data_IF_051978048033
#
_entry.id   IF_051978048033
#
_cell.length_a   1.000
_cell.length_b   1.000
_cell.length_c   1.000
_cell.angle_alpha   90.00
_cell.angle_beta   90.00
_cell.angle_gamma   90.00
#
_symmetry.space_group_name_H-M   'P 1'
#
loop_
_entity.id
_entity.type
_entity.pdbx_description
1 polymer ?
#
# COMPACT_ATOMS: atom_id res chain seq x y z
N UNK A 1 78.62 24.56 -11.37
CA UNK A 1 77.90 26.36 -10.43
C UNK A 1 76.79 27.07 -11.67
N UNK A 2 76.40 26.41 -11.26
CA UNK A 2 75.22 27.99 -12.63
C UNK A 2 73.90 28.56 -11.54
N UNK A 3 73.77 29.34 -11.47
CA UNK A 3 72.74 30.16 -10.56
C UNK A 3 71.51 30.11 -11.32
N UNK A 4 70.48 29.78 -11.81
CA UNK A 4 69.04 30.01 -12.15
C UNK A 4 68.36 31.12 -11.72
N UNK A 5 68.08 32.28 -11.77
CA UNK A 5 67.30 33.20 -11.47
C UNK A 5 65.78 33.07 -12.24
N UNK A 6 65.01 32.59 -10.51
CA UNK A 6 63.78 32.60 -11.11
C UNK A 6 63.18 34.19 -10.82
N UNK A 7 62.63 34.71 -12.24
CA UNK A 7 62.08 35.64 -12.55
C UNK A 7 60.14 35.54 -12.59
N UNK A 8 59.92 36.10 -11.02
CA UNK A 8 58.51 36.54 -10.73
C UNK A 8 58.05 37.35 -11.71
N UNK A 9 56.86 36.81 -12.22
CA UNK A 9 55.98 37.89 -13.39
C UNK A 9 54.77 37.56 -12.62
N UNK A 10 54.66 39.07 -12.06
CA UNK A 10 53.22 39.65 -11.13
C UNK A 10 52.29 40.13 -12.23
N UNK A 11 51.26 38.85 -12.58
CA UNK A 11 50.41 39.12 -13.36
C UNK A 11 49.49 39.56 -12.84
N UNK A 12 49.55 41.27 -12.44
CA UNK A 12 47.98 41.79 -11.74
C UNK A 12 47.12 42.20 -12.72
N UNK A 13 45.99 40.85 -12.10
CA UNK A 13 44.88 40.86 -13.22
C UNK A 13 44.08 42.15 -12.41
N UNK A 14 44.01 43.03 -12.70
CA UNK A 14 43.01 44.12 -13.35
C UNK A 14 41.49 43.90 -13.73
N UNK A 15 41.00 43.41 -12.36
CA UNK A 15 39.63 42.95 -12.49
C UNK A 15 38.62 44.26 -12.58
N UNK A 16 38.29 44.60 -13.78
CA UNK A 16 37.50 45.69 -14.17
C UNK A 16 35.83 45.27 -13.46
N UNK A 17 35.71 45.43 -11.81
CA UNK A 17 34.24 45.18 -12.01
C UNK A 17 33.34 46.67 -13.01
N UNK A 18 32.60 45.82 -13.66
CA UNK A 18 31.81 46.46 -14.37
C UNK A 18 30.89 46.60 -13.63
N UNK A 19 30.83 47.73 -12.48
CA UNK A 19 29.63 48.42 -12.10
C UNK A 19 28.52 48.79 -13.18
N UNK A 20 27.92 47.93 -13.38
CA UNK A 20 26.56 47.88 -13.90
C UNK A 20 26.07 48.82 -12.99
N UNK A 21 25.58 50.01 -13.30
CA UNK A 21 25.11 50.92 -12.59
C UNK A 21 23.20 49.92 -11.84
N UNK A 22 23.56 49.58 -10.74
CA UNK A 22 22.98 49.19 -9.59
C UNK A 22 21.53 50.62 -9.62
N UNK A 23 20.57 50.56 -10.80
CA UNK A 23 19.42 51.34 -10.62
C UNK A 23 18.44 50.91 -9.55
N UNK A 24 18.48 51.77 -8.77
CA UNK A 24 17.23 51.10 -7.57
C UNK A 24 16.22 50.70 -8.04
N UNK A 25 16.03 48.96 -7.80
CA UNK A 25 14.97 48.59 -8.16
C UNK A 25 13.67 49.07 -7.52
N UNK A 26 12.53 49.79 -9.00
CA UNK A 26 11.23 50.22 -8.20
C UNK A 26 10.42 49.69 -8.38
N UNK A 27 9.07 49.92 -7.84
CA UNK A 27 7.74 49.37 -7.69
C UNK A 27 7.38 49.11 -9.29
N UNK A 28 7.48 50.03 -10.09
CA UNK A 28 7.28 49.73 -11.34
C UNK A 28 8.04 48.98 -12.02
N UNK A 29 9.54 48.56 -12.03
CA UNK A 29 9.90 47.76 -12.65
C UNK A 29 9.68 46.33 -12.49
N UNK A 30 9.50 46.23 -10.72
CA UNK A 30 8.66 44.54 -10.20
C UNK A 30 7.35 44.47 -10.62
N UNK A 31 6.46 45.88 -11.33
CA UNK A 31 5.06 45.41 -11.78
C UNK A 31 5.36 45.04 -12.80
N UNK A 32 6.63 45.44 -14.01
CA UNK A 32 6.55 45.04 -15.18
C UNK A 32 7.11 43.76 -15.40
N UNK A 33 8.13 43.28 -14.90
CA UNK A 33 8.58 42.09 -14.44
C UNK A 33 7.50 41.14 -14.04
N UNK A 34 6.63 41.23 -13.16
CA UNK A 34 5.52 40.15 -13.36
C UNK A 34 4.57 40.65 -13.82
N UNK A 35 4.26 41.52 -15.22
CA UNK A 35 3.81 40.96 -16.02
C UNK A 35 4.30 40.37 -16.96
N UNK A 36 5.67 40.84 -17.26
CA UNK A 36 6.35 40.21 -18.12
C UNK A 36 6.26 38.29 -17.72
N UNK A 37 6.55 37.98 -16.57
CA UNK A 37 6.17 36.78 -16.16
C UNK A 37 4.98 36.15 -16.38
N UNK A 38 4.04 36.75 -16.00
CA UNK A 38 2.76 36.06 -16.66
C UNK A 38 2.27 35.91 -17.97
N UNK A 39 2.68 36.82 -18.84
CA UNK A 39 2.63 36.44 -20.19
C UNK A 39 3.76 35.30 -20.73
N UNK A 40 4.77 35.39 -19.78
CA UNK A 40 6.05 33.97 -20.59
C UNK A 40 5.37 32.83 -19.93
N UNK A 41 4.18 32.52 -18.90
CA UNK A 41 3.50 31.34 -18.25
C UNK A 41 2.42 30.67 -19.24
N UNK A 42 2.39 31.69 -19.95
CA UNK A 42 1.32 30.68 -21.13
C UNK A 42 2.34 29.74 -22.40
N UNK A 43 3.31 30.20 -22.53
CA UNK A 43 4.49 29.76 -23.27
C UNK A 43 5.38 28.68 -23.24
N UNK A 44 6.00 29.34 -21.76
CA UNK A 44 7.29 28.86 -21.30
C UNK A 44 7.06 28.81 -19.66
N UNK A 45 6.48 27.92 -19.27
CA UNK A 45 5.94 28.21 -17.60
C UNK A 45 7.35 27.75 -16.76
N UNK A 46 8.59 26.83 -17.54
CA UNK A 46 9.71 27.36 -16.54
C UNK A 46 10.53 28.38 -16.60
N UNK A 47 10.61 29.04 -17.68
CA UNK A 47 11.18 30.41 -17.74
C UNK A 47 9.96 31.44 -16.40
N UNK A 48 9.26 31.17 -16.97
CA UNK A 48 7.88 31.94 -15.97
C UNK A 48 8.44 32.27 -14.34
N UNK A 49 8.36 30.70 -13.97
CA UNK A 49 8.68 30.66 -12.65
C UNK A 49 9.88 31.11 -12.20
N UNK A 50 10.82 31.02 -13.35
CA UNK A 50 12.47 31.51 -12.87
C UNK A 50 12.36 33.07 -12.28
N UNK A 51 11.40 33.89 -13.49
CA UNK A 51 11.26 35.22 -13.71
C UNK A 51 10.09 35.57 -12.60
N UNK A 52 9.28 35.09 -12.17
CA UNK A 52 8.59 34.95 -10.79
C UNK A 52 9.34 34.97 -9.44
N UNK A 53 10.28 34.31 -9.68
CA UNK A 53 10.90 34.48 -8.49
C UNK A 53 11.95 35.87 -8.49
N UNK A 54 12.52 36.28 -9.54
CA UNK A 54 13.40 37.24 -9.55
C UNK A 54 12.44 38.77 -9.34
N UNK A 55 11.11 38.40 -9.41
CA UNK A 55 10.03 39.45 -8.76
C UNK A 55 9.73 39.37 -7.45
N UNK A 56 10.14 38.50 -6.76
CA UNK A 56 9.68 38.19 -5.17
C UNK A 56 10.83 38.67 -4.45
N UNK A 57 12.48 38.13 -5.13
CA UNK A 57 14.09 39.51 -4.78
C UNK A 57 13.36 40.18 -4.98
N UNK A 58 13.29 41.36 -6.30
CA UNK A 58 13.22 42.28 -6.31
C UNK A 58 12.17 43.25 -5.53
N UNK A 59 10.72 42.81 -4.84
CA UNK A 59 9.74 43.12 -3.98
C UNK A 59 10.77 43.21 -2.32
N UNK A 60 11.21 41.89 -2.46
CA UNK A 60 11.84 41.68 -0.88
C UNK A 60 13.18 43.22 -0.59
N UNK A 61 13.46 44.02 -2.01
CA UNK A 61 14.68 44.45 -1.77
C UNK A 61 13.81 45.95 -1.79
N UNK A 62 12.92 45.93 -2.27
CA UNK A 62 11.75 47.69 -2.34
C UNK A 62 11.46 47.65 -0.75
N UNK A 63 11.21 46.67 -0.49
CA UNK A 63 10.64 46.32 1.01
C UNK A 63 8.68 46.68 0.83
N UNK A 64 8.46 47.32 2.11
CA UNK A 64 6.80 47.09 1.95
C UNK A 64 5.87 47.85 0.93
N UNK A 65 6.41 48.82 0.54
CA UNK A 65 5.67 49.48 -0.99
C UNK A 65 5.35 47.94 -1.40
N UNK A 66 6.25 47.18 -1.59
CA UNK A 66 5.78 45.89 -2.91
C UNK A 66 5.45 44.59 -2.25
N UNK A 67 4.99 44.82 -0.67
CA UNK A 67 4.74 43.82 -0.08
C UNK A 67 3.51 43.17 -1.06
N UNK A 68 2.33 43.57 -1.45
CA UNK A 68 1.28 43.27 -1.69
C UNK A 68 1.48 42.40 -3.77
N UNK A 69 2.56 43.14 -4.59
CA UNK A 69 2.66 42.67 -5.07
C UNK A 69 3.86 41.43 -4.84
N UNK A 70 4.79 41.12 -3.56
CA UNK A 70 5.40 40.24 -3.18
C UNK A 70 4.27 38.75 -2.89
N UNK A 71 3.35 39.48 -2.11
CA UNK A 71 2.12 38.38 -2.03
C UNK A 71 1.50 37.76 -3.28
N UNK A 72 1.11 38.30 -4.30
CA UNK A 72 0.57 38.38 -5.54
C UNK A 72 1.13 36.79 -6.22
N UNK A 73 2.93 37.51 -5.82
CA UNK A 73 3.69 36.78 -6.82
C UNK A 73 4.19 35.39 -5.97
N UNK A 74 3.87 35.29 -4.72
CA UNK A 74 4.59 33.98 -3.98
C UNK A 74 3.11 33.26 -4.16
N UNK A 75 1.99 33.58 -4.85
CA UNK A 75 0.78 32.86 -4.42
C UNK A 75 0.75 32.14 -5.71
N UNK A 76 1.27 32.87 -6.96
CA UNK A 76 1.35 32.31 -8.37
C UNK A 76 2.49 30.85 -8.68
N UNK A 77 3.67 30.78 -7.94
CA UNK A 77 4.64 30.40 -7.92
C UNK A 77 4.01 28.61 -7.20
N UNK A 78 3.45 28.23 -6.18
CA UNK A 78 3.60 27.15 -6.33
C UNK A 78 2.51 25.89 -7.05
N UNK A 79 1.53 26.39 -7.59
CA UNK A 79 0.82 26.22 -8.89
C UNK A 79 1.51 26.47 -10.14
N UNK A 80 2.21 27.30 -10.50
CA UNK A 80 2.97 26.97 -11.36
C UNK A 80 4.24 25.70 -11.38
N UNK A 81 4.75 25.84 -10.35
CA UNK A 81 5.98 24.68 -10.39
C UNK A 81 4.83 23.20 -9.98
N UNK A 82 3.79 23.44 -9.78
CA UNK A 82 2.59 22.22 -9.97
C UNK A 82 2.40 22.13 -11.16
N UNK A 83 2.24 22.83 -12.18
CA UNK A 83 2.23 22.55 -13.84
C UNK A 83 3.34 22.00 -14.44
N UNK A 84 4.51 22.66 -14.15
CA UNK A 84 5.75 21.76 -14.63
C UNK A 84 5.80 20.36 -14.28
N UNK A 85 5.40 19.84 -12.84
CA UNK A 85 5.44 18.67 -12.93
C UNK A 85 4.16 17.80 -13.52
N UNK A 86 3.43 18.26 -13.84
CA UNK A 86 2.06 17.55 -14.98
C UNK A 86 2.53 17.30 -16.42
N UNK A 87 3.48 18.74 -16.72
CA UNK A 87 4.41 18.45 -18.08
C UNK A 87 4.97 17.54 -18.34
N UNK A 88 6.20 17.32 -17.29
CA UNK A 88 6.72 16.16 -17.14
C UNK A 88 6.36 14.99 -17.19
N UNK A 89 5.13 14.25 -15.99
CA UNK A 89 3.99 13.29 -16.23
C UNK A 89 3.34 13.10 -17.75
N UNK A 90 3.22 13.97 -18.44
CA UNK A 90 2.75 13.82 -19.62
C UNK A 90 3.76 13.49 -21.09
N UNK A 91 4.98 14.20 -20.70
CA UNK A 91 6.53 13.72 -21.34
C UNK A 91 7.11 12.01 -20.67
N UNK A 92 6.11 11.41 -19.76
CA UNK A 92 6.73 10.69 -18.88
C UNK A 92 7.93 10.40 -18.55
N UNK A 93 8.77 11.97 -18.08
CA UNK A 93 9.67 11.92 -17.23
C UNK A 93 9.57 11.91 -15.98
N UNK A 94 9.66 11.03 -15.17
CA UNK A 94 9.40 10.91 -14.04
C UNK A 94 10.02 11.41 -12.95
N UNK A 95 11.26 10.86 -13.08
CA UNK A 95 12.26 11.69 -12.00
C UNK A 95 12.31 12.86 -11.89
N UNK A 96 11.77 13.81 -13.64
CA UNK A 96 11.77 15.37 -13.27
C UNK A 96 10.39 15.51 -12.52
N UNK A 97 9.64 15.27 -13.00
CA UNK A 97 8.24 15.03 -12.62
C UNK A 97 8.33 15.12 -10.96
N UNK A 98 9.08 14.20 -10.43
CA UNK A 98 9.18 14.43 -8.55
C UNK A 98 9.52 15.44 -8.17
N UNK A 99 10.97 16.05 -9.35
CA UNK A 99 11.75 16.75 -8.42
C UNK A 99 10.65 18.22 -8.65
N UNK A 100 9.98 18.04 -9.98
CA UNK A 100 9.24 19.32 -9.93
C UNK A 100 7.84 19.55 -8.84
N UNK A 101 7.50 18.48 -8.18
CA UNK A 101 6.65 18.42 -7.26
C UNK A 101 6.80 18.74 -5.63
N UNK A 102 8.32 18.03 -5.26
CA UNK A 102 8.76 18.40 -4.24
C UNK A 102 8.71 19.89 -4.34
N UNK A 103 9.53 20.53 -5.19
CA UNK A 103 9.69 22.44 -5.82
C UNK A 103 8.37 22.60 -4.95
N UNK A 104 7.46 22.08 -5.53
CA UNK A 104 6.00 22.74 -5.47
C UNK A 104 5.50 22.66 -4.05
N UNK A 105 5.66 21.27 -3.82
CA UNK A 105 5.51 21.47 -2.30
C UNK A 105 5.83 22.15 -1.04
N UNK A 106 7.25 22.55 -1.41
CA UNK A 106 8.06 23.04 -0.29
C UNK A 106 7.80 24.80 -0.83
N UNK A 107 7.46 25.52 -1.99
CA UNK A 107 7.05 26.37 -1.88
C UNK A 107 5.51 26.67 -1.78
N UNK A 108 4.87 25.33 -1.46
CA UNK A 108 3.42 26.11 -1.13
C UNK A 108 3.24 25.72 0.46
N UNK A 109 4.49 25.02 1.09
CA UNK A 109 4.82 25.02 2.35
C UNK A 109 5.22 26.65 2.54
N UNK A 110 6.33 27.41 2.07
CA UNK A 110 7.08 28.41 2.82
C UNK A 110 5.80 29.73 2.01
N UNK A 111 4.82 29.25 1.28
CA UNK A 111 4.11 30.34 1.12
C UNK A 111 2.32 30.29 1.75
N UNK A 112 2.68 28.91 2.21
CA UNK A 112 0.74 28.90 3.01
C UNK A 112 0.06 28.43 2.17
N UNK A 113 0.23 27.76 1.17
CA UNK A 113 -0.71 27.04 0.00
C UNK A 113 -0.95 25.81 -0.08
N UNK A 114 -1.98 25.50 1.47
CA UNK A 114 -2.46 23.96 1.93
C UNK A 114 -2.85 23.11 0.61
N UNK A 115 -3.83 23.76 -0.37
CA UNK A 115 -4.28 23.03 -1.45
C UNK A 115 -3.37 22.53 -2.28
N UNK A 116 -2.23 23.06 -2.39
CA UNK A 116 -1.32 22.83 -3.27
C UNK A 116 -0.36 21.88 -2.41
N UNK A 117 0.08 22.33 -1.33
CA UNK A 117 0.63 21.44 -0.81
C UNK A 117 0.15 20.00 -0.94
N UNK A 118 -1.47 19.80 -0.61
CA UNK A 118 -1.93 18.35 -0.27
C UNK A 118 -1.96 17.89 -2.15
N UNK A 119 -2.17 18.86 -3.13
CA UNK A 119 -2.07 17.85 -4.16
C UNK A 119 -0.40 17.49 -4.99
N UNK A 120 0.34 18.32 -4.59
CA UNK A 120 1.72 17.51 -4.67
C UNK A 120 1.96 16.63 -3.94
N UNK A 121 1.87 16.75 -2.51
CA UNK A 121 1.84 15.13 -1.84
C UNK A 121 1.45 14.00 -2.49
N UNK A 122 0.12 14.62 -2.92
CA UNK A 122 -0.69 13.01 -3.92
C UNK A 122 -0.05 13.08 -4.62
N UNK A 123 0.69 13.61 -5.66
CA UNK A 123 1.16 13.24 -6.99
C UNK A 123 2.27 12.41 -6.56
N UNK A 124 3.52 13.26 -5.54
CA UNK A 124 4.38 12.10 -4.68
C UNK A 124 3.97 10.76 -4.45
N UNK A 125 3.03 10.51 -4.11
CA UNK A 125 2.95 9.31 -3.22
C UNK A 125 2.51 8.29 -4.59
N UNK A 126 1.99 8.87 -5.16
CA UNK A 126 1.44 8.14 -6.49
C UNK A 126 2.40 7.99 -7.30
N UNK A 127 3.10 8.54 -7.31
CA UNK A 127 4.81 8.55 -8.48
C UNK A 127 5.91 7.58 -7.60
N UNK A 128 5.86 7.19 -6.29
CA UNK A 128 6.64 6.85 -5.32
C UNK A 128 5.84 5.22 -5.23
N UNK A 129 4.61 5.06 -5.87
CA UNK A 129 4.25 3.90 -5.64
C UNK A 129 4.18 3.46 -7.01
N UNK A 130 4.17 4.31 -8.26
CA UNK A 130 4.63 3.62 -9.71
C UNK A 130 5.89 3.16 -9.48
N UNK A 131 6.51 3.58 -9.14
CA UNK A 131 8.40 3.36 -8.82
C UNK A 131 8.20 2.08 -8.42
N UNK A 132 8.00 2.09 -7.57
CA UNK A 132 7.76 0.83 -6.29
C UNK A 132 7.48 0.15 -6.66
N UNK A 133 6.07 -0.26 -7.75
CA UNK A 133 5.54 -1.40 -8.55
C UNK A 133 6.90 -1.28 -9.55
N UNK A 134 7.18 -0.47 -10.48
CA UNK A 134 8.64 -1.20 -11.30
C UNK A 134 9.68 -1.68 -11.18
N UNK A 135 9.89 -1.85 -9.42
CA UNK A 135 10.66 -2.24 -8.50
C UNK A 135 10.31 -3.45 -8.54
N UNK A 136 9.21 -3.67 -7.66
CA UNK A 136 8.63 -5.48 -7.46
C UNK A 136 8.86 -5.77 -8.97
N UNK A 137 8.62 -5.92 -10.24
CA UNK A 137 8.47 -6.38 -11.43
C UNK A 137 9.93 -6.69 -11.51
N UNK A 138 10.42 -5.98 -11.37
CA UNK A 138 12.04 -6.41 -11.96
C UNK A 138 12.43 -7.55 -10.15
N UNK A 139 11.89 -7.66 -9.32
CA UNK A 139 12.20 -8.81 -8.48
C UNK A 139 12.98 -7.95 -7.52
N UNK A 140 13.55 -6.43 -6.93
CA UNK A 140 13.88 -5.80 -6.66
C UNK A 140 13.01 -5.37 -4.95
N UNK A 141 12.97 -6.41 -4.27
CA UNK A 141 11.41 -6.04 -3.33
C UNK A 141 12.13 -4.76 -2.07
N UNK A 142 13.26 -5.14 -1.65
CA UNK A 142 13.74 -3.75 -0.69
C UNK A 142 13.84 -2.41 -1.48
N UNK A 143 14.34 -2.75 -2.33
CA UNK A 143 14.31 -1.63 -3.04
C UNK A 143 12.85 -0.74 -3.25
N UNK A 144 11.68 -1.52 -3.88
CA UNK A 144 10.27 -1.31 -4.25
C UNK A 144 9.72 -0.93 -2.41
N UNK A 145 9.82 -1.76 -1.04
CA UNK A 145 9.26 -1.11 -0.60
C UNK A 145 9.99 -0.11 0.20
N UNK A 146 11.04 0.64 0.01
CA UNK A 146 11.54 1.66 0.37
C UNK A 146 10.97 2.87 -1.12
N UNK A 147 10.58 2.70 -1.50
CA UNK A 147 10.05 3.32 -2.56
C UNK A 147 8.65 3.68 -1.88
N UNK A 148 7.51 2.50 -1.55
CA UNK A 148 6.39 2.49 -0.90
C UNK A 148 6.44 3.27 0.22
N UNK A 149 7.38 3.39 1.24
CA UNK A 149 7.40 4.11 2.34
C UNK A 149 7.66 5.59 2.05
N UNK A 150 8.41 5.92 1.06
CA UNK A 150 8.60 7.36 0.43
C UNK A 150 7.31 7.75 0.46
N UNK A 151 6.49 6.82 -0.49
CA UNK A 151 4.87 7.41 -0.92
C UNK A 151 4.17 7.46 0.23
N UNK A 152 4.01 6.83 1.26
CA UNK A 152 3.51 6.74 2.07
C UNK A 152 4.09 7.74 3.32
N UNK A 153 5.17 8.19 3.12
CA UNK A 153 5.11 9.61 4.21
C UNK A 153 4.20 11.16 2.94
N UNK A 154 4.64 10.96 2.15
CA UNK A 154 3.67 12.04 1.51
C UNK A 154 1.92 11.69 1.93
N UNK A 155 1.67 10.73 1.50
CA UNK A 155 0.54 10.41 1.96
C UNK A 155 -0.09 9.19 2.76
N UNK A 156 0.25 9.35 3.94
CA UNK A 156 -0.38 8.47 4.71
C UNK A 156 -1.41 8.00 5.27
N UNK A 157 -2.44 8.30 4.14
CA UNK A 157 -3.91 7.67 4.22
C UNK A 157 -3.90 7.25 2.67
N UNK A 158 -3.16 6.94 1.93
CA UNK A 158 -3.27 6.61 0.28
C UNK A 158 -3.22 4.90 0.64
N UNK A 159 -4.02 3.93 0.48
CA UNK A 159 -4.76 3.07 0.94
C UNK A 159 -3.95 1.79 -0.07
N UNK A 160 -3.87 2.53 -1.54
CA UNK A 160 -2.98 1.50 -2.37
C UNK A 160 -1.25 1.61 -2.24
N UNK A 161 -0.93 2.33 -1.75
CA UNK A 161 0.49 2.68 -0.81
C UNK A 161 0.88 1.21 -0.30
N UNK A 162 -0.37 0.95 1.04
CA UNK A 162 -0.11 0.20 1.70
C UNK A 162 -0.40 -1.14 1.02
N UNK A 163 -1.49 -1.65 0.23
CA UNK A 163 -1.51 -2.59 -0.39
C UNK A 163 -0.49 -3.17 -1.33
N UNK A 164 0.15 -2.11 -2.22
CA UNK A 164 1.31 -2.80 -2.66
C UNK A 164 2.73 -2.73 -2.00
N UNK A 165 2.66 -1.90 -1.14
CA UNK A 165 3.81 -2.34 -0.06
C UNK A 165 3.45 -3.74 0.56
N UNK A 166 2.34 -4.52 0.98
CA UNK A 166 2.20 -5.56 1.62
C UNK A 166 2.50 -6.19 0.37
N UNK A 167 1.73 -5.97 -0.45
CA UNK A 167 2.32 -7.35 -1.58
C UNK A 167 4.08 -7.62 -1.87
N UNK A 168 4.65 -6.52 -1.83
CA UNK A 168 6.46 -6.78 -2.02
C UNK A 168 6.68 -7.39 -0.64
N UNK A 169 5.96 -7.24 1.10
CA UNK A 169 6.26 -7.87 1.81
C UNK A 169 6.26 -9.72 1.68
N UNK A 170 4.75 -10.24 1.30
CA UNK A 170 4.48 -10.75 0.84
C UNK A 170 5.39 -11.55 -0.03
N UNK A 171 5.99 -11.20 -1.51
CA UNK A 171 6.94 -11.77 -2.12
C UNK A 171 8.40 -11.86 -1.68
N UNK A 172 8.76 -11.16 -0.36
CA UNK A 172 9.77 -11.54 0.58
C UNK A 172 9.71 -12.68 1.28
N UNK A 173 8.30 -13.04 1.71
CA UNK A 173 7.79 -14.27 2.57
C UNK A 173 7.52 -13.45 4.27
N UNK A 174 7.87 -12.00 4.50
CA UNK A 174 7.43 -11.81 5.68
C UNK A 174 5.92 -11.56 5.35
N UNK A 175 5.28 -12.67 6.06
CA UNK A 175 3.58 -12.90 6.24
C UNK A 175 3.59 -11.72 7.59
N UNK A 176 4.35 -11.28 8.62
CA UNK A 176 3.66 -10.51 9.56
C UNK A 176 3.86 -9.24 8.71
N UNK A 177 4.77 -8.43 7.76
CA UNK A 177 4.69 -6.83 7.72
C UNK A 177 3.58 -7.05 6.46
N UNK A 178 3.55 -8.01 5.80
CA UNK A 178 2.24 -8.24 4.93
C UNK A 178 1.14 -8.27 5.80
N UNK A 179 0.74 -8.83 6.38
CA UNK A 179 -0.43 -8.49 6.88
C UNK A 179 -0.99 -7.08 8.06
N UNK A 180 0.14 -6.53 8.36
CA UNK A 180 0.30 -5.61 9.02
C UNK A 180 0.17 -4.04 8.08
N UNK A 181 0.36 -3.93 6.94
CA UNK A 181 0.44 -3.29 5.43
C UNK A 181 -1.01 -3.84 4.88
N UNK A 182 -1.32 -4.68 4.83
CA UNK A 182 -3.14 -5.25 4.99
C UNK A 182 -3.99 -4.71 5.10
N UNK A 183 -3.91 -4.81 6.85
CA UNK A 183 -4.85 -3.81 8.12
C UNK A 183 -4.89 -2.68 7.79
N UNK A 184 -3.48 -1.53 7.47
CA UNK A 184 -3.38 -0.34 7.22
C UNK A 184 -4.29 -0.01 6.04
N UNK A 185 -3.89 -1.01 4.75
CA UNK A 185 -4.55 -0.62 3.61
C UNK A 185 -6.01 -1.05 3.64
N UNK A 186 -7.06 -1.74 4.56
CA UNK A 186 -8.40 -1.88 4.87
C UNK A 186 -8.46 -0.51 5.58
N UNK A 187 -7.78 -0.27 6.55
CA UNK A 187 -8.16 1.01 7.51
C UNK A 187 -8.22 2.46 6.41
N UNK A 188 -7.04 2.37 5.70
CA UNK A 188 -7.45 3.78 4.74
C UNK A 188 -8.39 3.62 3.85
N UNK A 189 -8.67 2.48 3.05
CA UNK A 189 -9.47 1.94 1.76
C UNK A 189 -11.08 2.40 2.50
N UNK A 190 -11.32 2.07 3.42
CA UNK A 190 -12.73 2.12 4.50
C UNK A 190 -13.06 3.72 4.85
N UNK A 191 -12.08 4.79 4.73
CA UNK A 191 -12.33 5.57 4.93
C UNK A 191 -12.57 6.85 3.64
N UNK A 192 -11.59 6.06 2.61
CA UNK A 192 -11.79 5.87 1.50
C UNK A 192 -13.37 5.75 0.00
N UNK A 193 -14.23 4.95 1.08
CA UNK A 193 -14.51 4.17 0.61
C UNK A 193 -14.47 3.22 -0.74
N UNK A 194 -12.95 2.49 -0.99
CA UNK A 194 -12.51 2.02 -1.70
C UNK A 194 -12.92 0.64 -1.11
N UNK A 195 -13.81 0.19 -1.66
CA UNK A 195 -14.42 -1.43 -1.28
C UNK A 195 -14.00 -2.38 -1.96
N UNK A 196 -12.93 -2.32 -3.10
CA UNK A 196 -12.11 -3.17 -3.91
C UNK A 196 -10.64 -3.37 -3.14
N UNK A 197 -10.10 -2.21 -2.63
CA UNK A 197 -9.04 -2.57 -1.68
C UNK A 197 -9.31 -3.66 -0.26
N UNK A 198 -10.44 -2.97 0.11
CA UNK A 198 -10.65 -3.33 0.98
C UNK A 198 -11.21 -4.81 1.28
N UNK A 199 -11.74 -5.47 -0.08
CA UNK A 199 -12.06 -7.06 -0.27
C UNK A 199 -10.51 -7.86 -0.84
N UNK A 200 -9.84 -6.90 -1.48
CA UNK A 200 -8.95 -6.91 -1.94
C UNK A 200 -7.61 -7.92 -0.64
N UNK A 201 -7.90 -6.65 0.31
CA UNK A 201 -6.98 -6.51 1.28
C UNK A 201 -7.06 -7.81 2.37
N UNK A 202 -8.97 -8.00 2.60
CA UNK A 202 -9.33 -8.72 3.22
C UNK A 202 -8.92 -10.50 2.69
N UNK A 203 -8.96 -10.39 1.56
CA UNK A 203 -8.70 -11.87 0.26
C UNK A 203 -7.08 -12.17 1.18
N UNK A 204 -6.77 -11.25 0.87
CA UNK A 204 -5.11 -11.90 1.01
C UNK A 204 -4.75 -12.63 2.06
N UNK A 205 -5.16 -11.41 3.15
CA UNK A 205 -5.13 -12.00 4.78
C UNK A 205 -5.25 -13.33 5.11
N UNK A 206 -6.90 -13.44 4.80
CA UNK A 206 -7.59 -14.33 4.72
C UNK A 206 -7.07 -16.07 4.26
N UNK A 207 -6.31 -15.50 2.77
CA UNK A 207 -5.85 -16.74 2.08
C UNK A 207 -4.34 -17.56 3.15
N UNK A 208 -3.50 -16.40 3.30
CA UNK A 208 -2.43 -16.04 4.59
C UNK A 208 -3.16 -17.32 5.03
N UNK A 209 -3.57 -16.58 6.23
CA UNK A 209 -3.86 -17.48 7.73
C UNK A 209 -4.83 -18.93 6.95
N UNK A 210 -5.35 -19.24 6.62
CA UNK A 210 -6.11 -20.13 5.47
C UNK A 210 -4.88 -21.61 5.17
N UNK A 211 -3.53 -21.29 5.10
CA UNK A 211 -2.45 -21.58 4.68
C UNK A 211 -1.70 -21.73 5.71
N UNK A 212 -1.37 -21.38 6.71
CA UNK A 212 -1.03 -21.13 7.89
C UNK A 212 -1.67 -22.21 9.03
N UNK A 213 -3.19 -22.16 8.70
CA UNK A 213 -3.91 -23.01 9.68
C UNK A 213 -4.25 -24.67 9.13
N UNK A 214 -4.18 -24.60 7.67
CA UNK A 214 -3.95 -26.25 7.05
C UNK A 214 -2.39 -26.80 7.40
N UNK A 215 -1.45 -25.98 7.20
CA UNK A 215 0.00 -25.96 7.72
C UNK A 215 0.38 -26.95 8.95
N UNK A 216 -0.41 -25.85 9.98
CA UNK A 216 -0.33 -26.56 11.32
C UNK A 216 -1.60 -27.68 11.72
N UNK A 217 -2.71 -28.09 11.22
CA UNK A 217 -3.08 -29.17 10.81
C UNK A 217 -2.10 -30.51 10.31
N UNK A 218 -1.87 -30.25 9.39
CA UNK A 218 -0.88 -31.15 8.97
C UNK A 218 0.53 -31.47 10.29
N UNK A 219 0.57 -30.77 10.59
CA UNK A 219 1.76 -30.76 11.65
C UNK A 219 0.73 -31.53 13.00
N UNK A 220 -0.26 -31.83 13.33
CA UNK A 220 -1.46 -32.00 14.35
C UNK A 220 -1.52 -30.74 15.75
N UNK A 221 -0.98 -29.84 15.21
CA UNK A 221 -0.54 -28.31 15.58
C UNK A 221 -2.07 -28.08 15.95
N UNK A 222 -2.89 -28.65 16.35
CA UNK A 222 -4.75 -28.12 15.99
C UNK A 222 -5.27 -27.21 16.95
N UNK A 223 -4.87 -26.73 17.57
CA UNK A 223 -5.21 -25.44 18.80
C UNK A 223 -4.37 -24.43 17.77
N UNK A 224 -3.27 -24.30 17.30
CA UNK A 224 -2.67 -23.29 16.03
C UNK A 224 -3.46 -22.92 14.83
N UNK A 225 -3.86 -24.65 14.50
CA UNK A 225 -4.56 -24.55 13.21
C UNK A 225 -6.03 -23.96 13.39
N UNK A 226 -6.67 -24.55 14.59
CA UNK A 226 -8.42 -23.33 14.96
C UNK A 226 -7.78 -21.78 14.93
N UNK A 227 -6.52 -21.29 15.76
CA UNK A 227 -6.73 -20.08 15.64
C UNK A 227 -6.76 -19.25 14.28
N UNK A 228 -5.38 -20.00 13.48
CA UNK A 228 -5.35 -19.27 12.49
C UNK A 228 -6.71 -19.38 11.26
N UNK A 229 -7.32 -20.36 11.56
CA UNK A 229 -8.55 -20.47 10.32
C UNK A 229 -10.11 -19.64 11.06
N UNK A 230 -9.68 -19.59 12.15
CA UNK A 230 -10.92 -18.48 12.89
C UNK A 230 -10.57 -17.18 12.69
N UNK A 231 -9.48 -16.69 12.62
CA UNK A 231 -8.46 -15.59 11.94
C UNK A 231 -9.05 -14.80 10.71
N UNK A 232 -9.13 -16.25 9.79
CA UNK A 232 -8.98 -15.90 8.61
C UNK A 232 -10.53 -15.91 8.30
N UNK A 233 -11.55 -16.41 8.82
CA UNK A 233 -13.07 -15.87 8.97
C UNK A 233 -13.41 -14.78 8.91
N UNK A 234 -12.51 -14.28 9.92
CA UNK A 234 -12.73 -12.88 10.97
C UNK A 234 -12.58 -11.75 9.67
N UNK A 235 -11.85 -12.44 8.76
CA UNK A 235 -11.14 -11.23 7.26
C UNK A 235 -12.66 -12.31 6.48
N UNK A 236 -13.46 -12.43 6.40
CA UNK A 236 -14.56 -13.17 5.78
C UNK A 236 -13.85 -14.07 4.89
N UNK A 237 -12.94 -14.48 4.70
CA UNK A 237 -12.12 -15.34 3.86
C UNK A 237 -12.93 -17.14 4.57
N UNK A 238 -13.65 -17.73 3.71
CA UNK A 238 -14.33 -18.52 3.95
C UNK A 238 -14.13 -19.31 2.79
N UNK A 239 -13.71 -20.75 2.85
CA UNK A 239 -13.52 -21.83 1.76
C UNK A 239 -14.01 -23.35 2.17
N UNK A 240 -14.39 -24.04 1.29
CA UNK A 240 -14.86 -25.82 1.59
C UNK A 240 -14.31 -26.43 2.80
N UNK A 241 -12.57 -26.06 2.18
CA UNK A 241 -11.56 -27.18 2.56
C UNK A 241 -10.97 -25.93 3.91
N UNK A 242 -11.01 -25.09 4.36
CA UNK A 242 -11.08 -24.12 5.72
C UNK A 242 -12.11 -24.98 6.54
N UNK A 243 -13.25 -25.09 6.48
CA UNK A 243 -13.99 -25.33 6.95
C UNK A 243 -14.39 -26.86 7.43
N UNK A 244 -13.63 -27.57 6.66
CA UNK A 244 -13.42 -29.13 6.75
C UNK A 244 -12.33 -29.17 7.73
N UNK A 245 -10.81 -28.71 8.00
CA UNK A 245 -9.92 -28.29 8.46
C UNK A 245 -10.44 -28.49 9.92
N UNK A 246 -11.30 -27.22 9.78
CA UNK A 246 -11.28 -26.42 11.00
C UNK A 246 -12.20 -27.57 11.96
N UNK A 247 -13.25 -28.43 11.37
CA UNK A 247 -14.29 -29.18 12.31
C UNK A 247 -13.24 -30.00 12.46
N UNK A 248 -12.14 -30.70 11.69
CA UNK A 248 -11.48 -31.92 11.89
C UNK A 248 -10.64 -31.22 12.77
N UNK A 249 -9.83 -30.34 13.24
CA UNK A 249 -9.36 -30.14 14.06
C UNK A 249 -9.78 -30.04 15.63
N UNK A 250 -10.99 -28.67 15.25
CA UNK A 250 -11.64 -29.10 16.73
C UNK A 250 -12.08 -30.61 17.12
N UNK A 251 -13.05 -31.37 16.13
CA UNK A 251 -12.48 -32.95 17.12
C UNK A 251 -11.56 -33.07 17.58
N UNK A 252 -10.28 -32.83 17.27
CA UNK A 252 -9.07 -33.72 17.19
C UNK A 252 -8.93 -33.15 19.01
N UNK A 253 -9.56 -31.43 19.16
CA UNK A 253 -9.23 -31.11 20.43
C UNK A 253 -10.65 -31.50 21.41
N UNK A 254 -11.65 -32.15 20.83
CA UNK A 254 -12.72 -32.79 21.95
C UNK A 254 -13.70 -31.56 21.63
N UNK A 255 -13.33 -30.50 21.16
CA UNK A 255 -14.28 -29.16 20.59
C UNK A 255 -15.35 -29.94 19.77
N UNK A 256 -16.55 -30.81 20.46
CA UNK A 256 -17.59 -31.23 19.94
C UNK A 256 -18.47 -30.44 18.87
N UNK A 257 -18.80 -29.63 19.60
CA UNK A 257 -20.16 -28.37 19.63
C UNK A 257 -19.37 -27.77 18.05
N UNK A 258 -18.11 -27.06 17.82
CA UNK A 258 -17.56 -26.45 17.03
C UNK A 258 -17.25 -27.00 16.18
N UNK A 259 -17.24 -28.61 15.71
CA UNK A 259 -17.11 -29.62 14.60
C UNK A 259 -17.87 -29.56 14.32
N UNK A 260 -19.33 -29.50 15.06
CA UNK A 260 -20.07 -29.69 14.88
C UNK A 260 -20.56 -28.47 13.66
N UNK A 261 -20.62 -27.37 14.04
CA UNK A 261 -20.93 -26.23 13.67
C UNK A 261 -20.02 -25.91 12.61
N UNK A 262 -19.10 -26.40 12.34
CA UNK A 262 -18.20 -26.42 11.37
C UNK A 262 -18.18 -26.99 10.22
N UNK A 263 -18.36 -28.39 10.87
CA UNK A 263 -18.61 -29.14 9.38
C UNK A 263 -19.99 -28.89 8.33
N UNK A 264 -20.93 -28.43 9.76
CA UNK A 264 -22.28 -27.79 9.02
C UNK A 264 -22.03 -26.92 7.82
N UNK A 265 -21.07 -25.58 8.17
CA UNK A 265 -20.86 -24.60 7.75
C UNK A 265 -20.00 -24.78 5.93
N UNK A 266 -19.26 -25.82 6.10
CA UNK A 266 -18.16 -26.47 4.88
C UNK A 266 -19.70 -27.20 3.87
N UNK A 267 -21.05 -27.71 4.91
CA UNK A 267 -21.65 -28.73 4.10
C UNK A 267 -22.76 -27.95 3.18
N UNK A 268 -23.13 -26.49 3.79
CA UNK A 268 -23.61 -25.71 2.81
C UNK A 268 -23.05 -24.86 1.69
N UNK A 269 -21.86 -25.03 2.14
CA UNK A 269 -21.26 -24.48 0.56
C UNK A 269 -20.29 -25.69 -0.17
N UNK A 270 -21.07 -27.04 -0.08
CA UNK A 270 -20.53 -28.27 -1.08
C UNK A 270 -21.56 -28.27 -1.88
N UNK A 271 -21.30 -28.84 -3.30
CA UNK A 271 -22.09 -29.45 -3.87
C UNK A 271 -23.02 -30.28 -3.54
N UNK A 272 -24.63 -30.99 -3.12
CA UNK A 272 -25.17 -31.26 -3.07
C UNK A 272 -24.74 -32.75 -3.24
N UNK A 273 -23.96 -33.31 -3.51
CA UNK A 273 -23.45 -35.30 -4.15
C UNK A 273 -22.83 -35.47 -2.33
N UNK A 274 -23.22 -37.05 -2.63
CA UNK A 274 -22.85 -37.73 -1.26
C UNK A 274 -21.40 -38.01 -1.47
N UNK A 275 -20.41 -38.45 -2.20
CA UNK A 275 -19.21 -38.36 -2.33
C UNK A 275 -18.76 -36.84 -1.51
N UNK A 276 -19.16 -35.53 -2.59
CA UNK A 276 -18.80 -34.47 -1.81
C UNK A 276 -18.87 -33.66 0.00
N UNK A 277 -20.28 -34.83 0.19
CA UNK A 277 -20.72 -33.86 1.46
C UNK A 277 -20.31 -35.12 2.25
N UNK A 278 -19.71 -35.84 1.69
CA UNK A 278 -19.24 -37.59 3.11
C UNK A 278 -18.08 -36.67 4.17
N UNK A 279 -17.41 -35.75 3.54
CA UNK A 279 -16.54 -35.34 4.59
C UNK A 279 -16.49 -34.70 5.84
N UNK A 280 -18.17 -33.98 5.83
CA UNK A 280 -18.33 -33.12 6.36
C UNK A 280 -19.12 -33.95 7.31
N UNK A 281 -20.63 -34.84 7.02
CA UNK A 281 -20.83 -36.06 7.91
C UNK A 281 -19.74 -37.18 8.48
N UNK A 282 -18.95 -36.98 7.83
CA UNK A 282 -17.63 -38.09 8.94
C UNK A 282 -17.19 -37.15 9.60
N UNK A 283 -17.14 -36.21 9.89
CA UNK A 283 -16.61 -35.20 10.96
C UNK A 283 -17.84 -34.75 11.86
N UNK A 284 -18.97 -34.71 11.19
CA UNK A 284 -20.30 -34.23 12.29
C UNK A 284 -20.44 -35.97 13.36
N UNK A 285 -20.59 -37.20 12.39
CA UNK A 285 -20.32 -38.21 12.83
C UNK A 285 -19.57 -38.66 14.21
N UNK A 286 -17.85 -37.99 13.76
CA UNK A 286 -16.90 -38.76 15.35
C UNK A 286 -17.68 -37.21 15.98
N UNK A 287 -17.49 -36.02 16.03
CA UNK A 287 -18.22 -35.09 16.80
C UNK A 287 -19.31 -35.82 18.04
N UNK A 288 -20.19 -36.32 17.32
CA UNK A 288 -21.62 -37.34 17.93
C UNK A 288 -20.81 -38.40 18.55
N UNK A 289 -20.54 -39.03 17.77
CA UNK A 289 -19.44 -40.54 18.94
C UNK A 289 -18.47 -39.85 20.18
N UNK A 290 -17.77 -38.28 19.79
CA UNK A 290 -17.06 -38.36 20.96
C UNK A 290 -18.10 -37.68 21.95
N UNK A 291 -19.05 -37.48 21.84
CA UNK A 291 -20.03 -36.74 22.71
C UNK A 291 -20.91 -37.96 23.82
N UNK A 292 -20.75 -39.34 22.89
CA UNK A 292 -21.54 -40.47 23.17
C UNK A 292 -23.20 -40.13 23.16
N UNK A 293 -23.19 -39.60 21.90
CA UNK A 293 -24.34 -39.55 21.15
C UNK A 293 -24.40 -40.42 19.82
N UNK A 294 -24.64 -41.76 20.08
CA UNK A 294 -24.46 -42.94 19.22
C UNK A 294 -25.98 -43.12 18.15
N UNK A 295 -27.15 -42.80 18.07
CA UNK A 295 -28.07 -42.53 17.33
C UNK A 295 -27.55 -41.34 16.08
N UNK A 296 -27.31 -40.24 16.87
CA UNK A 296 -26.82 -39.17 15.61
C UNK A 296 -25.60 -39.56 14.91
N UNK A 297 -24.41 -40.26 15.89
CA UNK A 297 -23.48 -40.49 15.20
C UNK A 297 -23.62 -41.75 14.03
N UNK A 298 -24.70 -42.35 14.51
CA UNK A 298 -24.70 -43.80 13.50
C UNK A 298 -25.62 -43.12 12.26
N UNK A 299 -26.72 -41.94 12.03
CA UNK A 299 -26.82 -41.44 11.12
C UNK A 299 -26.23 -40.42 10.08
N UNK A 300 -24.95 -40.05 10.88
CA UNK A 300 -24.18 -39.23 10.24
C UNK A 300 -23.42 -40.02 9.60
N UNK A 301 -22.57 -40.93 10.27
CA UNK A 301 -21.53 -42.18 9.31
C UNK A 301 -22.32 -43.03 8.26
N UNK A 302 -24.06 -43.02 8.45
CA UNK A 302 -24.80 -43.72 7.00
C UNK A 302 -24.44 -42.92 5.67
N UNK A 303 -24.22 -41.59 6.20
CA UNK A 303 -24.28 -40.31 5.51
C UNK A 303 -22.78 -39.83 4.73
N UNK A 304 -22.10 -40.50 5.24
CA UNK A 304 -20.55 -40.27 5.11
C UNK A 304 -20.22 -41.59 4.38
N UNK A 305 -20.66 -42.57 4.36
CA UNK A 305 -19.98 -43.68 3.65
C UNK A 305 -19.92 -43.93 2.03
N UNK A 306 -19.53 -42.80 1.59
CA UNK A 306 -19.22 -42.82 -0.04
C UNK A 306 -17.73 -42.54 -0.15
N UNK A 307 -17.36 -42.71 -1.12
CA UNK A 307 -16.01 -42.58 -1.73
C UNK A 307 -14.88 -43.20 -0.55
N UNK A 308 -14.17 -42.16 -0.09
CA UNK A 308 -12.60 -41.94 0.51
C UNK A 308 -13.51 -42.04 2.02
N UNK A 309 -14.49 -41.84 2.58
CA UNK A 309 -14.69 -42.40 3.70
C UNK A 309 -15.75 -43.54 4.14
N UNK A 310 -15.89 -44.19 2.98
CA UNK A 310 -16.90 -45.32 2.65
C UNK A 310 -16.49 -46.34 3.58
N UNK A 311 -14.91 -46.94 3.99
CA UNK A 311 -14.79 -47.98 4.11
C UNK A 311 -14.81 -47.52 5.92
N UNK A 312 -13.72 -46.72 6.44
CA UNK A 312 -14.08 -45.95 7.81
C UNK A 312 -15.39 -45.66 8.25
N UNK A 313 -16.30 -45.22 7.45
CA UNK A 313 -17.43 -44.85 8.02
C UNK A 313 -18.53 -46.19 8.24
N UNK A 314 -18.07 -47.66 6.76
CA UNK A 314 -18.92 -48.32 7.18
C UNK A 314 -18.15 -49.75 8.66
N UNK A 315 -16.76 -49.33 8.93
CA UNK A 315 -16.41 -50.05 9.69
C UNK A 315 -17.10 -49.20 11.13
N UNK A 316 -17.50 -48.42 11.39
CA UNK A 316 -17.84 -47.23 12.71
C UNK A 316 -19.36 -47.94 12.49
N UNK A 317 -20.49 -47.56 11.58
CA UNK A 317 -21.35 -48.37 11.68
C UNK A 317 -21.47 -50.00 12.39
N UNK A 318 -20.63 -50.62 11.83
CA UNK A 318 -20.96 -52.40 11.73
C UNK A 318 -19.96 -52.65 12.69
N UNK A 319 -19.08 -52.63 13.11
CA UNK A 319 -18.08 -53.20 14.25
C UNK A 319 -17.76 -52.61 15.22
N UNK A 320 -18.08 -51.19 15.18
CA UNK A 320 -17.70 -49.97 16.65
C UNK A 320 -18.85 -49.70 17.09
N UNK A 321 -19.87 -49.27 16.60
CA UNK A 321 -21.07 -47.91 17.35
C UNK A 321 -22.23 -49.44 16.76
N UNK A 322 -22.36 -50.66 16.47
CA UNK A 322 -23.09 -51.78 16.09
C UNK A 322 -24.16 -50.93 16.28
N UNK A 323 -24.65 -49.99 15.30
CA UNK A 323 -25.77 -49.49 14.52
C UNK A 323 -26.83 -50.24 13.50
N UNK A 324 -27.78 -50.05 14.91
CA UNK A 324 -29.65 -50.53 14.18
C UNK A 324 -29.61 -50.14 13.15
#
# INVERSE_FOLDING_TARGET
MKKTLILAFAVTILTTFNTKNLQAQTKDDAILAFNAAIELSKTDMTGAVVKMQDVVKMCTTIGKEADTLKMKANSVLPPWQYNIGNEFINAKKYPQAIAAYEKSRDMAIAYSDANIKEKAESMLAKLYVNDGNSLVNAQKYDEAISQFEKGLKYDPNYSKGYYANAMAYKKKGDNAKMKENMDLAIASATKENDTIIVKAAKNMIGSSLNQEGIAAYNKKAYTEAVTKLNAALGYDFKTKDLYYVLASSNNSLKKYDEAIEAAKSGLEMEVQTNDKTARYYCEIAKAYEGKNDIGNACANYRKAAYGAFAQFSNDKIKNVLKCQ
#
